data_IF_108032360037
#
_entry.id   IF_108032360037
#
_cell.length_a   1.000
_cell.length_b   1.000
_cell.length_c   1.000
_cell.angle_alpha   90.00
_cell.angle_beta   90.00
_cell.angle_gamma   90.00
#
_symmetry.space_group_name_H-M   'P 1'
#
loop_
_entity.id
_entity.type
_entity.pdbx_description
1 polymer ?
#
# COMPACT_ATOMS: atom_id res chain seq x y z
N UNK A 1 8.29 10.59 18.62
CA UNK A 1 8.94 10.35 17.24
C UNK A 1 8.16 9.73 16.22
N UNK A 2 7.42 10.08 15.45
CA UNK A 2 6.56 9.04 14.38
C UNK A 2 7.93 9.06 13.25
N UNK A 3 7.71 8.02 11.90
CA UNK A 3 8.34 7.78 10.81
C UNK A 3 8.08 8.86 9.69
N UNK A 4 9.02 9.70 9.28
CA UNK A 4 8.44 10.41 8.01
C UNK A 4 8.85 9.72 6.39
N UNK A 5 7.66 10.16 5.78
CA UNK A 5 7.64 9.83 4.58
C UNK A 5 9.27 11.04 3.75
N UNK A 6 10.59 10.05 2.94
CA UNK A 6 11.25 10.93 2.49
C UNK A 6 10.76 10.73 1.12
N UNK A 7 10.57 9.96 0.41
CA UNK A 7 9.98 9.63 -1.24
C UNK A 7 9.34 8.58 -1.80
N UNK A 8 8.97 8.43 -2.63
CA UNK A 8 7.47 7.68 -3.12
C UNK A 8 8.24 7.52 -4.60
N UNK A 9 7.86 6.24 -4.85
CA UNK A 9 8.25 5.51 -6.20
C UNK A 9 7.30 4.97 -6.62
N UNK A 10 7.18 4.86 -8.12
CA UNK A 10 5.87 4.27 -8.87
C UNK A 10 6.31 3.99 -10.18
N UNK A 11 5.64 2.74 -10.52
CA UNK A 11 5.70 2.26 -11.66
C UNK A 11 4.84 1.46 -12.21
N UNK A 12 3.96 1.39 -12.95
CA UNK A 12 3.41 0.84 -14.35
C UNK A 12 3.50 -0.36 -15.52
N UNK A 13 2.93 -1.02 -15.60
CA UNK A 13 3.66 -1.48 -16.91
C UNK A 13 4.05 -0.84 -18.29
N UNK A 14 5.34 -1.47 -18.62
CA UNK A 14 5.91 -0.98 -19.64
C UNK A 14 5.30 -1.47 -20.89
N UNK A 15 6.00 -1.20 -22.13
CA UNK A 15 5.65 -1.48 -23.57
C UNK A 15 5.69 -3.56 -23.63
N UNK A 16 6.32 -4.20 -23.05
CA UNK A 16 6.63 -5.41 -22.61
C UNK A 16 6.29 -5.58 -20.58
N UNK A 17 5.10 -6.69 -20.90
CA UNK A 17 4.20 -6.87 -19.98
C UNK A 17 5.36 -7.22 -18.69
N UNK A 18 5.74 -7.01 -17.70
CA UNK A 18 5.75 -7.56 -16.77
C UNK A 18 6.02 -7.76 -15.31
N UNK A 19 6.26 -8.61 -14.68
CA UNK A 19 5.74 -8.98 -13.59
C UNK A 19 5.74 -8.33 -11.97
N UNK A 20 4.93 -8.58 -11.34
CA UNK A 20 5.18 -7.80 -10.08
C UNK A 20 6.47 -7.25 -9.32
N UNK A 21 7.44 -8.76 -9.48
CA UNK A 21 8.68 -8.35 -9.37
C UNK A 21 9.52 -7.25 -9.83
N UNK A 22 9.29 -7.05 -11.39
CA UNK A 22 10.62 -5.88 -12.02
C UNK A 22 9.68 -4.61 -11.81
N UNK A 23 8.16 -4.47 -11.54
CA UNK A 23 7.18 -3.31 -11.35
C UNK A 23 8.04 -2.72 -9.99
N UNK A 24 8.02 -3.65 -8.84
CA UNK A 24 8.94 -3.20 -7.62
C UNK A 24 9.77 -2.61 -7.93
N UNK A 25 10.58 -3.63 -8.15
CA UNK A 25 11.88 -3.21 -8.38
C UNK A 25 12.44 -1.44 -8.92
N UNK A 26 11.24 -1.50 -10.01
CA UNK A 26 11.48 -0.41 -10.73
C UNK A 26 11.15 0.83 -10.02
N UNK A 27 10.19 0.51 -9.20
CA UNK A 27 9.15 1.58 -7.75
C UNK A 27 9.94 1.67 -7.07
N UNK A 28 10.91 1.21 -6.43
CA UNK A 28 11.64 1.44 -5.53
C UNK A 28 13.08 1.60 -5.73
N UNK A 29 13.66 1.30 -6.70
CA UNK A 29 14.48 2.34 -7.68
C UNK A 29 14.38 3.72 -7.54
N UNK A 30 13.26 4.09 -8.43
CA UNK A 30 12.79 5.23 -8.31
C UNK A 30 12.97 5.97 -7.25
N UNK A 31 12.50 5.24 -5.85
CA UNK A 31 12.36 5.86 -4.47
C UNK A 31 13.47 6.42 -4.41
N UNK A 32 14.46 4.96 -4.06
CA UNK A 32 15.62 5.78 -3.92
C UNK A 32 16.41 6.81 -4.62
N UNK A 33 16.34 7.28 -5.74
CA UNK A 33 16.75 7.80 -6.83
C UNK A 33 16.00 9.45 -6.35
N UNK A 34 14.77 9.67 -6.15
CA UNK A 34 14.14 10.68 -5.84
C UNK A 34 14.40 10.79 -4.23
N UNK A 35 14.88 10.17 -3.21
CA UNK A 35 15.57 10.46 -2.40
C UNK A 35 17.19 10.30 -2.13
N UNK A 36 18.02 10.45 -2.95
CA UNK A 36 19.46 10.07 -3.66
C UNK A 36 20.02 9.36 -2.02
N UNK A 37 19.57 8.22 -2.07
CA UNK A 37 20.13 7.30 -0.79
C UNK A 37 20.50 6.44 -1.50
N UNK A 38 21.76 5.67 -0.94
CA UNK A 38 22.02 4.70 -1.07
C UNK A 38 21.39 3.38 -0.38
N UNK A 39 21.18 2.11 -1.42
CA UNK A 39 20.06 0.91 -1.08
C UNK A 39 20.90 0.39 -0.10
N UNK A 40 22.20 0.41 -0.31
CA UNK A 40 22.49 -0.25 1.39
C UNK A 40 22.47 0.43 2.89
N UNK A 41 22.17 1.72 2.80
CA UNK A 41 21.40 2.12 3.95
C UNK A 41 20.39 1.94 4.41
N UNK A 42 19.38 0.98 3.48
CA UNK A 42 18.13 0.06 3.82
C UNK A 42 18.63 -0.99 5.23
N UNK A 43 17.82 -0.77 6.17
CA UNK A 43 17.86 -1.90 7.28
C UNK A 43 16.37 -2.82 7.04
N UNK A 44 15.45 -2.13 6.64
CA UNK A 44 14.25 -3.28 6.05
C UNK A 44 14.03 -2.69 4.86
N UNK A 45 13.44 -3.89 4.08
CA UNK A 45 12.59 -3.97 3.14
C UNK A 45 11.46 -5.04 2.98
N UNK A 46 10.09 -4.12 2.97
CA UNK A 46 8.98 -4.54 3.20
C UNK A 46 8.21 -5.23 1.73
N UNK A 47 7.99 -6.51 1.78
CA UNK A 47 7.12 -6.36 0.32
C UNK A 47 5.33 -6.79 0.60
N UNK A 48 4.55 -6.11 0.49
CA UNK A 48 3.09 -6.09 1.09
C UNK A 48 2.41 -6.17 -0.30
N UNK A 49 2.40 -6.46 -1.68
CA UNK A 49 1.60 -6.93 -2.78
C UNK A 49 1.52 -8.32 -2.65
N UNK A 50 0.23 -8.69 -3.07
CA UNK A 50 -0.78 -10.00 -2.72
C UNK A 50 -0.46 -10.96 -4.01
N UNK A 51 -1.50 -10.19 -5.14
CA UNK A 51 -1.00 -11.01 -6.78
C UNK A 51 0.47 -10.82 -7.36
N UNK A 52 1.45 -11.95 -7.00
CA UNK A 52 2.48 -11.94 -7.46
C UNK A 52 2.82 -13.13 -8.53
N UNK A 53 3.95 -13.07 -9.09
CA UNK A 53 4.56 -13.53 -10.68
C UNK A 53 4.59 -15.51 -10.26
N UNK A 54 3.67 -15.85 -11.04
CA UNK A 54 2.56 -17.06 -10.58
C UNK A 54 3.12 -17.70 -9.37
N UNK A 55 2.18 -16.91 -8.77
CA UNK A 55 1.90 -17.49 -7.18
C UNK A 55 3.46 -17.52 -6.29
N UNK A 56 4.45 -17.16 -6.95
CA UNK A 56 5.66 -17.53 -6.14
C UNK A 56 5.11 -17.40 -4.84
N UNK A 57 5.72 -18.75 -3.51
CA UNK A 57 5.23 -18.76 -2.19
C UNK A 57 6.48 -18.64 -1.71
N UNK A 58 7.82 -18.90 -2.34
CA UNK A 58 9.30 -18.98 -1.87
C UNK A 58 10.63 -18.74 -2.83
N UNK A 59 11.27 -17.99 -2.55
CA UNK A 59 11.65 -16.85 -1.49
C UNK A 59 10.86 -16.19 -1.29
N UNK A 60 10.67 -15.00 -0.37
CA UNK A 60 9.90 -13.67 0.01
C UNK A 60 9.85 -13.28 -1.26
N UNK A 61 9.12 -12.36 -1.92
CA UNK A 61 9.46 -11.63 -2.91
C UNK A 61 10.18 -10.28 -2.62
N UNK A 62 10.05 -9.72 -1.55
CA UNK A 62 10.81 -8.63 -0.97
C UNK A 62 12.31 -9.50 -1.22
N UNK A 63 12.69 -10.35 -1.30
CA UNK A 63 14.32 -10.83 -1.16
C UNK A 63 14.80 -10.65 -2.26
N UNK A 64 13.98 -10.71 -3.67
CA UNK A 64 13.99 -10.42 -5.05
C UNK A 64 14.56 -9.59 -5.54
N UNK A 65 13.59 -8.38 -4.92
CA UNK A 65 13.55 -7.07 -5.11
C UNK A 65 14.79 -6.20 -4.31
N UNK A 66 15.40 -6.97 -3.01
CA UNK A 66 16.72 -6.82 -2.08
C UNK A 66 17.98 -7.19 -2.94
N UNK A 67 17.95 -8.32 -3.72
CA UNK A 67 18.60 -8.18 -4.58
C UNK A 67 19.22 -7.38 -6.05
N UNK A 68 17.98 -7.19 -6.58
CA UNK A 68 17.74 -6.62 -8.00
C UNK A 68 18.00 -4.69 -7.71
N UNK A 69 18.06 -4.02 -6.32
CA UNK A 69 18.09 -3.05 -6.13
C UNK A 69 19.19 -3.01 -5.98
N UNK A 70 20.20 -3.74 -5.00
CA UNK A 70 21.45 -3.77 -4.58
C UNK A 70 21.64 -3.50 -3.13
N UNK A 71 20.54 -3.73 -2.64
CA UNK A 71 20.11 -3.54 -0.75
C UNK A 71 21.10 -4.63 -0.30
N UNK A 72 22.20 -4.10 0.00
CA UNK A 72 22.98 -5.12 1.69
C UNK A 72 23.01 -6.81 0.56
N UNK A 73 23.50 -7.05 -0.46
CA UNK A 73 23.45 -7.74 -1.25
C UNK A 73 24.04 -9.03 -0.48
N UNK A 74 25.27 -9.20 -0.41
CA UNK A 74 26.45 -9.81 0.30
C UNK A 74 26.05 -9.36 2.18
N UNK A 75 26.28 -9.96 3.09
CA UNK A 75 26.75 -9.64 4.09
C UNK A 75 27.62 -9.55 4.21
N UNK A 76 28.61 -8.32 4.92
CA UNK A 76 29.91 -8.31 5.14
C UNK A 76 30.31 -8.23 6.88
N UNK A 77 29.08 -7.89 7.15
CA UNK A 77 29.37 -7.69 8.65
C UNK A 77 29.36 -6.45 9.30
N UNK A 78 29.06 -5.39 8.57
CA UNK A 78 28.31 -3.94 9.36
C UNK A 78 27.01 -3.55 9.26
N UNK A 79 26.69 -4.08 8.14
CA UNK A 79 24.99 -4.07 7.50
C UNK A 79 24.24 -5.01 7.11
N UNK A 80 23.35 -5.11 7.18
CA UNK A 80 22.16 -6.14 6.43
C UNK A 80 21.07 -5.33 6.15
N UNK A 81 20.07 -6.00 5.33
CA UNK A 81 19.05 -5.56 5.40
C UNK A 81 18.04 -6.73 5.57
N UNK A 82 16.78 -6.65 6.28
CA UNK A 82 15.93 -7.41 6.46
C UNK A 82 15.05 -7.38 5.46
N UNK A 83 14.82 -8.30 4.77
CA UNK A 83 13.81 -9.34 3.51
C UNK A 83 12.09 -9.25 4.00
N UNK A 84 10.87 -8.93 4.07
CA UNK A 84 10.50 -10.31 4.62
C UNK A 84 8.62 -9.31 3.45
N UNK A 85 7.93 -10.40 3.25
CA UNK A 85 6.55 -10.48 2.50
C UNK A 85 5.56 -10.16 3.83
N UNK A 86 4.57 -9.10 3.93
CA UNK A 86 4.10 -9.04 4.36
C UNK A 86 2.26 -8.73 3.68
N UNK A 87 0.98 -9.34 4.48
CA UNK A 87 -0.03 -9.08 3.21
C UNK A 87 -1.09 -8.84 4.29
N UNK A 88 -1.86 -7.88 4.00
CA UNK A 88 -3.18 -7.35 4.36
C UNK A 88 -3.57 -6.80 3.13
N UNK A 89 -4.02 -7.77 2.21
CA UNK A 89 -5.38 -7.07 1.54
C UNK A 89 -4.77 -5.74 1.13
N UNK A 90 -5.71 -4.87 0.50
CA UNK A 90 -5.49 -3.45 0.06
C UNK A 90 -4.79 -2.66 1.34
N UNK A 91 -4.92 -3.06 2.14
CA UNK A 91 -4.29 -2.26 3.76
C UNK A 91 -2.58 -2.49 3.92
N UNK A 92 -2.17 -3.47 3.17
CA UNK A 92 -0.67 -3.67 3.09
C UNK A 92 0.49 -3.07 3.42
N UNK A 93 -0.02 -1.99 2.38
CA UNK A 93 1.08 -0.90 2.06
C UNK A 93 1.56 -0.20 3.71
N UNK A 94 -0.13 0.18 4.18
CA UNK A 94 0.16 0.98 5.52
C UNK A 94 0.53 0.65 6.71
N UNK A 95 0.01 -0.97 7.00
CA UNK A 95 0.08 -1.78 7.98
C UNK A 95 2.05 -1.99 7.62
N UNK A 96 2.40 -2.60 6.40
CA UNK A 96 3.98 -2.32 6.29
C UNK A 96 4.60 -0.98 6.82
N UNK A 97 4.04 0.45 6.13
CA UNK A 97 4.48 1.63 7.48
C UNK A 97 4.17 1.42 8.28
N UNK A 98 3.40 0.87 9.49
CA UNK A 98 3.30 1.04 10.73
C UNK A 98 4.66 -0.25 10.81
N UNK A 99 4.66 -1.32 10.37
CA UNK A 99 5.79 -2.19 11.04
C UNK A 99 7.19 -1.16 10.46
N UNK A 100 7.58 -0.68 9.91
CA UNK A 100 8.55 0.20 9.13
C UNK A 100 8.85 1.15 10.61
N UNK A 101 7.58 1.81 10.70
CA UNK A 101 7.79 2.38 11.92
C UNK A 101 7.98 2.33 13.01
N UNK A 102 7.70 1.22 13.66
CA UNK A 102 8.10 0.02 14.50
C UNK A 102 9.92 -0.14 14.73
N UNK A 103 10.02 -0.39 14.14
CA UNK A 103 11.52 -0.75 13.42
C UNK A 103 12.57 0.67 13.65
N UNK A 104 12.02 1.86 12.84
CA UNK A 104 12.42 2.67 13.00
C UNK A 104 12.24 3.78 14.62
N UNK A 105 11.33 3.69 15.26
CA UNK A 105 11.16 4.04 16.59
C UNK A 105 11.94 3.40 17.86
N UNK A 106 12.21 1.86 17.23
CA UNK A 106 12.70 0.93 18.40
C UNK A 106 14.57 1.42 17.66
N UNK A 107 14.87 2.49 17.12
CA UNK A 107 16.22 2.67 16.96
C UNK A 107 17.54 1.64 16.18
N UNK A 108 16.11 0.51 15.90
CA UNK A 108 17.39 -0.53 15.18
C UNK A 108 17.37 -0.17 13.45
N UNK A 109 17.05 0.15 13.03
CA UNK A 109 16.78 1.30 11.57
C UNK A 109 17.06 2.20 11.60
N UNK A 110 17.84 2.99 10.39
CA UNK A 110 17.68 4.63 9.92
C UNK A 110 16.52 4.78 9.10
N UNK A 111 16.62 3.87 8.17
CA UNK A 111 15.62 3.76 6.84
C UNK A 111 14.87 2.25 6.81
N UNK A 112 14.21 2.35 6.09
CA UNK A 112 12.63 1.44 5.92
C UNK A 112 12.51 1.59 4.34
N UNK A 113 11.93 0.43 3.65
CA UNK A 113 11.42 0.61 2.52
C UNK A 113 10.04 -0.16 2.34
N UNK A 114 9.05 -0.24 2.09
CA UNK A 114 7.38 -0.38 2.14
C UNK A 114 7.68 -0.78 0.30
N UNK A 115 7.05 -2.06 -0.42
CA UNK A 115 7.33 -2.37 -1.51
C UNK A 115 5.45 -2.63 -2.18
N UNK A 116 5.30 -2.28 -2.99
CA UNK A 116 3.73 -3.13 -3.24
C UNK A 116 3.48 -3.57 -4.88
N UNK A 117 3.35 -4.40 -5.29
CA UNK A 117 2.45 -4.77 -6.72
C UNK A 117 1.63 -5.95 -6.87
N UNK A 118 0.81 -5.79 -7.44
CA UNK A 118 -0.05 -7.05 -7.78
C UNK A 118 -0.62 -6.85 -9.71
N UNK A 119 -0.18 -7.86 -9.78
CA UNK A 119 -0.10 -8.88 -11.23
C UNK A 119 -1.45 -9.96 -11.20
N UNK A 120 -1.78 -9.93 -12.19
CA UNK A 120 -2.70 -10.74 -12.49
C UNK A 120 -1.42 -12.15 -12.64
N UNK A 121 -1.09 -13.24 -11.88
CA UNK A 121 0.00 -14.29 -11.66
C UNK A 121 0.24 -14.62 -12.88
N UNK A 122 -1.16 -15.35 -13.74
CA UNK A 122 -0.63 -15.87 -15.41
C UNK A 122 -1.53 -15.25 -16.10
N UNK A 123 -1.33 -14.05 -16.38
CA UNK A 123 -1.80 -12.97 -17.01
C UNK A 123 -2.92 -13.45 -18.53
N UNK A 124 -4.45 -13.39 -18.16
CA UNK A 124 -5.26 -13.58 -18.67
C UNK A 124 -5.87 -15.25 -18.02
N UNK A 125 -5.69 -15.66 -17.49
CA UNK A 125 -5.76 -17.17 -16.91
C UNK A 125 -6.72 -17.21 -15.54
N UNK A 126 -6.43 -15.78 -14.65
CA UNK A 126 -7.29 -15.84 -13.73
C UNK A 126 -8.43 -15.56 -13.81
N UNK A 127 -9.73 -15.90 -12.84
CA UNK A 127 -10.97 -15.41 -13.27
C UNK A 127 -11.09 -14.36 -12.17
N UNK A 128 -11.98 -13.51 -12.78
CA UNK A 128 -12.56 -12.25 -11.93
C UNK A 128 -11.23 -11.24 -11.16
N UNK A 129 -9.88 -11.21 -12.02
CA UNK A 129 -8.87 -11.21 -11.60
C UNK A 129 -9.63 -9.50 -12.26
N UNK A 130 -9.45 -8.17 -11.87
CA UNK A 130 -9.68 -6.96 -12.24
C UNK A 130 -8.82 -5.87 -12.02
N UNK A 131 -7.88 -6.04 -11.19
CA UNK A 131 -7.21 -5.21 -10.83
C UNK A 131 -6.51 -4.62 -11.76
N UNK A 132 -5.80 -3.18 -12.05
CA UNK A 132 -4.71 -2.62 -13.20
C UNK A 132 -3.39 -2.65 -12.15
N UNK A 133 -2.79 -3.35 -12.69
CA UNK A 133 -1.29 -3.62 -12.86
C UNK A 133 -0.61 -2.46 -12.17
N UNK A 134 0.02 -2.16 -11.21
CA UNK A 134 0.46 -1.27 -10.35
C UNK A 134 1.48 -1.37 -9.30
N UNK A 135 2.63 -0.52 -9.20
CA UNK A 135 3.82 -0.80 -8.23
C UNK A 135 4.18 0.45 -7.49
N UNK A 136 3.98 0.39 -6.02
CA UNK A 136 4.64 1.64 -5.35
C UNK A 136 5.71 1.20 -4.20
N UNK A 137 6.41 2.11 -4.16
CA UNK A 137 7.78 2.01 -2.97
C UNK A 137 7.45 3.22 -2.11
N UNK A 138 7.53 3.01 -0.48
CA UNK A 138 7.25 3.83 0.36
C UNK A 138 9.07 4.02 0.87
N UNK A 139 9.34 4.93 0.66
CA UNK A 139 10.42 5.51 1.86
C UNK A 139 10.81 5.79 3.07
N UNK A 140 10.89 5.90 3.91
CA UNK A 140 10.64 5.66 5.20
C UNK A 140 12.13 6.36 5.81
N UNK A 141 11.81 7.18 7.04
CA UNK A 141 13.40 7.77 8.17
C UNK A 141 12.30 7.97 9.71
N UNK A 142 13.26 8.05 10.53
CA UNK A 142 12.78 8.50 11.58
C UNK A 142 12.49 10.19 11.20
N UNK A 143 11.53 10.54 11.99
CA UNK A 143 10.95 11.90 11.84
C UNK A 143 11.28 12.79 13.07
N UNK A 144 10.89 14.21 12.94
CA UNK A 144 11.29 14.94 14.40
C UNK A 144 9.76 15.03 15.11
N UNK A 145 10.45 15.22 16.62
CA UNK A 145 8.83 14.93 17.38
C UNK A 145 7.82 15.85 16.92
N UNK A 146 6.69 15.04 17.02
CA UNK A 146 5.27 15.49 17.03
C UNK A 146 5.13 15.57 15.13
N UNK A 147 5.83 14.96 14.43
CA UNK A 147 5.64 15.37 13.10
C UNK A 147 6.15 13.98 12.29
N UNK A 148 5.60 13.43 10.90
CA UNK A 148 5.83 11.84 10.38
C UNK A 148 4.47 11.27 10.73
N UNK A 149 4.46 10.10 10.83
CA UNK A 149 3.18 9.21 11.35
C UNK A 149 2.93 8.94 12.93
N UNK A 150 1.93 9.60 13.57
CA UNK A 150 2.01 10.25 14.69
C UNK A 150 1.14 8.90 15.17
N UNK A 151 0.06 8.44 14.34
CA UNK A 151 -0.84 7.72 15.16
C UNK A 151 -1.37 6.66 14.23
N UNK A 152 -1.29 5.13 14.63
CA UNK A 152 -2.02 3.94 13.75
C UNK A 152 -3.43 3.90 14.10
N UNK A 153 -4.38 3.40 13.42
CA UNK A 153 -5.43 2.07 14.17
C UNK A 153 -5.71 1.59 12.66
N UNK A 154 -5.82 0.38 13.00
CA UNK A 154 -6.78 -0.71 12.23
C UNK A 154 -7.77 -1.69 13.47
N UNK A 155 -8.56 -2.04 12.15
CA UNK A 155 -10.08 -2.44 12.78
C UNK A 155 -10.07 -3.59 11.58
N UNK A 156 -10.58 -4.60 11.97
CA UNK A 156 -10.87 -5.47 11.25
C UNK A 156 -12.57 -5.99 11.70
N UNK A 157 -13.68 -6.23 10.72
CA UNK A 157 -15.10 -6.59 10.96
C UNK A 157 -14.84 -8.12 9.86
N UNK A 158 -14.75 -9.33 11.14
CA UNK A 158 -14.65 -10.46 10.39
C UNK A 158 -15.98 -11.31 9.76
N UNK A 159 -16.92 -9.97 9.99
CA UNK A 159 -18.35 -11.34 9.51
C UNK A 159 -18.59 -10.57 8.14
N UNK A 160 -17.62 -9.83 7.41
CA UNK A 160 -17.49 -9.64 5.70
C UNK A 160 -16.26 -10.69 5.25
N UNK A 161 -15.54 -11.68 5.69
CA UNK A 161 -14.72 -12.73 5.71
C UNK A 161 -15.02 -13.14 4.00
N UNK A 162 -16.06 -13.18 3.90
CA UNK A 162 -16.84 -13.92 2.66
C UNK A 162 -16.75 -13.08 1.63
N UNK A 163 -16.96 -11.89 1.56
CA UNK A 163 -17.30 -10.83 0.92
C UNK A 163 -16.05 -10.42 -0.19
N UNK A 164 -15.24 -10.54 0.06
CA UNK A 164 -14.23 -10.65 -1.17
C UNK A 164 -13.01 -11.86 -0.66
N UNK A 165 -12.65 -12.91 -1.73
CA UNK A 165 -11.94 -14.10 -1.28
C UNK A 165 -11.07 -13.78 -2.64
N UNK A 166 -9.65 -14.38 -2.49
CA UNK A 166 -8.78 -14.46 -4.05
C UNK A 166 -7.85 -15.54 -3.42
N UNK A 167 -8.22 -16.78 -3.83
CA UNK A 167 -7.84 -18.17 -3.52
C UNK A 167 -7.63 -18.79 -4.95
N UNK A 168 -6.48 -19.79 -5.07
CA UNK A 168 -5.92 -20.69 -5.95
C UNK A 168 -6.87 -22.45 -6.25
N UNK A 169 -7.64 -22.31 -7.35
CA UNK A 169 -8.19 -23.71 -7.44
C UNK A 169 -7.98 -24.74 -8.44
N UNK A 170 -7.55 -25.92 -8.64
CA UNK A 170 -7.45 -26.50 -9.05
C UNK A 170 -8.43 -26.92 -10.11
N UNK A 171 -8.94 -26.76 -11.24
CA UNK A 171 -10.26 -26.57 -12.30
C UNK A 171 -9.52 -26.33 -13.79
N UNK A 172 -10.19 -26.92 -14.58
CA UNK A 172 -10.22 -26.71 -16.36
C UNK A 172 -10.50 -25.20 -16.57
N UNK A 173 -9.44 -24.46 -17.24
CA UNK A 173 -10.10 -23.12 -17.49
C UNK A 173 -8.85 -23.26 -18.86
N UNK A 174 -9.70 -22.48 -19.71
CA UNK A 174 -9.34 -22.40 -21.63
C UNK A 174 -8.92 -24.63 -22.00
N UNK A 175 -9.24 -24.72 -21.57
CA UNK A 175 -8.99 -26.45 -22.11
C UNK A 175 -7.98 -27.17 -21.26
N UNK A 176 -7.22 -26.24 -20.55
CA UNK A 176 -6.16 -26.92 -19.53
C UNK A 176 -6.37 -26.85 -18.02
N UNK A 177 -6.36 -27.71 -17.22
CA UNK A 177 -5.96 -27.73 -15.92
C UNK A 177 -5.03 -27.65 -15.69
N UNK A 178 -5.33 -26.14 -13.97
CA UNK A 178 -4.26 -25.97 -13.66
C UNK A 178 -5.01 -25.03 -12.11
N UNK A 179 -3.97 -24.43 -11.66
CA UNK A 179 -3.61 -23.72 -10.44
C UNK A 179 -4.52 -22.54 -10.75
N UNK A 180 -5.37 -21.96 -10.70
CA UNK A 180 -6.64 -21.04 -10.99
C UNK A 180 -6.64 -20.23 -10.43
N UNK A 181 -5.99 -18.86 -10.46
CA UNK A 181 -6.92 -17.75 -9.40
C UNK A 181 -8.14 -17.32 -9.68
N UNK A 182 -8.82 -17.60 -8.88
CA UNK A 182 -10.32 -17.50 -8.38
C UNK A 182 -10.33 -16.19 -7.34
N UNK A 183 -10.96 -15.15 -8.20
CA UNK A 183 -11.40 -13.86 -7.29
C UNK A 183 -12.96 -13.72 -6.85
N UNK A 184 -13.13 -13.38 -6.24
CA UNK A 184 -14.91 -13.46 -6.09
C UNK A 184 -15.31 -12.19 -5.28
N UNK A 185 -15.73 -11.12 -5.56
CA UNK A 185 -16.44 -9.95 -4.86
C UNK A 185 -18.01 -9.79 -4.48
N UNK A 186 -18.78 -9.92 -3.27
CA UNK A 186 -20.16 -9.57 -3.42
C UNK A 186 -20.36 -7.93 -3.96
N UNK A 187 -21.77 -8.45 -4.24
CA UNK A 187 -22.27 -6.59 -5.00
C UNK A 187 -22.61 -6.23 -3.03
N UNK A 188 -22.45 -4.67 -4.08
CA UNK A 188 -22.40 -3.79 -2.44
C UNK A 188 -21.20 -3.50 -1.77
N UNK A 189 -20.11 -4.59 -2.05
CA UNK A 189 -18.78 -4.81 -1.46
C UNK A 189 -18.12 -3.43 -1.42
N UNK A 190 -17.98 -2.70 -2.26
CA UNK A 190 -17.31 -0.97 -2.09
C UNK A 190 -18.12 0.00 -1.13
N UNK A 191 -19.52 -0.09 -1.04
CA UNK A 191 -20.22 0.36 0.43
C UNK A 191 -20.00 0.12 1.45
N UNK A 192 -19.89 -1.06 1.77
CA UNK A 192 -19.60 -2.06 2.95
C UNK A 192 -18.31 -1.52 3.81
N UNK A 193 -17.40 -1.69 2.69
CA UNK A 193 -15.82 -1.04 3.00
C UNK A 193 -16.09 0.59 3.64
N UNK A 194 -17.02 1.55 2.66
CA UNK A 194 -16.71 2.75 2.90
C UNK A 194 -17.21 2.99 4.01
N UNK A 195 -18.53 2.42 4.72
CA UNK A 195 -19.42 2.49 6.10
C UNK A 195 -18.57 2.32 6.85
N UNK A 196 -17.83 1.10 6.82
CA UNK A 196 -16.82 0.88 7.98
C UNK A 196 -15.45 1.48 8.34
N UNK A 197 -14.96 2.44 6.69
CA UNK A 197 -13.78 3.21 6.66
C UNK A 197 -14.41 4.38 7.71
N UNK A 198 -15.90 4.80 7.12
CA UNK A 198 -16.30 5.96 7.49
C UNK A 198 -16.28 6.21 9.30
N UNK A 199 -17.27 4.60 9.69
CA UNK A 199 -16.87 4.38 11.28
C UNK A 199 -15.87 4.59 11.70
N UNK A 200 -14.74 4.12 11.24
CA UNK A 200 -13.29 3.99 11.67
C UNK A 200 -12.27 5.53 12.01
N UNK A 201 -13.14 6.13 10.61
CA UNK A 201 -12.56 7.50 10.55
C UNK A 201 -13.01 8.16 11.87
N UNK A 202 -14.38 8.22 12.27
CA UNK A 202 -14.91 8.75 12.90
C UNK A 202 -14.29 8.41 14.67
N UNK A 203 -13.57 7.14 14.83
CA UNK A 203 -13.04 6.76 15.55
C UNK A 203 -11.51 7.04 16.45
N UNK A 204 -10.60 7.40 14.94
CA UNK A 204 -9.89 7.77 14.84
C UNK A 204 -9.32 9.22 15.39
N UNK A 205 -10.01 10.12 14.75
CA UNK A 205 -10.60 11.36 14.84
C UNK A 205 -10.47 11.60 16.45
N UNK A 206 -11.40 10.93 17.20
CA UNK A 206 -11.96 11.08 18.68
C UNK A 206 -10.23 10.59 19.76
N UNK A 207 -9.87 9.15 18.92
CA UNK A 207 -8.51 8.64 19.73
C UNK A 207 -7.82 10.40 19.84
N UNK A 208 -7.66 10.83 18.43
CA UNK A 208 -6.49 11.76 18.55
C UNK A 208 -6.65 12.93 18.84
N UNK A 209 -8.00 13.48 19.41
CA UNK A 209 -8.77 14.75 19.50
C UNK A 209 -8.78 15.55 18.60
N UNK A 210 -8.87 14.97 17.59
CA UNK A 210 -8.93 15.72 16.15
C UNK A 210 -10.37 16.10 15.51
N UNK A 211 -11.15 16.71 14.48
CA UNK A 211 -12.49 17.12 14.07
C UNK A 211 -12.10 16.71 13.06
N UNK A 212 -12.86 16.52 11.68
CA UNK A 212 -12.88 16.35 10.32
C UNK A 212 -12.30 17.65 9.70
N UNK A 213 -12.60 19.24 10.67
CA UNK A 213 -12.23 20.65 9.90
C UNK A 213 -10.65 20.46 10.08
N UNK A 214 -9.74 19.80 11.53
CA UNK A 214 -8.39 19.73 11.21
C UNK A 214 -8.28 18.97 10.23
N UNK A 215 -8.23 17.94 9.44
CA UNK A 215 -7.84 17.10 8.97
C UNK A 215 -7.63 17.77 7.05
N UNK A 216 -6.76 18.42 6.59
CA UNK A 216 -6.23 18.77 5.44
C UNK A 216 -6.80 18.09 4.12
N UNK A 217 -5.85 16.76 4.58
CA UNK A 217 -6.08 15.83 3.25
C UNK A 217 -5.99 14.57 3.72
N UNK A 218 -6.84 13.30 3.08
CA UNK A 218 -6.64 12.43 2.87
C UNK A 218 -6.65 11.61 1.54
N UNK A 219 -5.72 10.37 1.91
CA UNK A 219 -4.79 10.13 0.79
C UNK A 219 -5.49 8.46 1.19
N UNK A 220 -6.36 8.08 0.32
CA UNK A 220 -7.55 7.29 0.47
C UNK A 220 -6.38 5.61 -0.44
N UNK A 221 -7.26 4.83 -0.36
CA UNK A 221 -7.28 3.31 -1.24
C UNK A 221 -8.32 3.66 -2.46
N UNK A 222 -7.49 3.45 -3.46
CA UNK A 222 -8.30 3.53 -4.76
C UNK A 222 -9.18 2.23 -5.04
N UNK A 223 -9.13 1.07 -4.69
CA UNK A 223 -9.93 -0.09 -4.51
C UNK A 223 -10.50 -0.41 -3.31
N UNK A 224 -11.87 -1.05 -3.39
CA UNK A 224 -12.40 -1.75 -4.43
C UNK A 224 -12.72 -0.43 -5.60
N UNK A 225 -13.35 -0.78 -7.04
CA UNK A 225 -14.11 0.51 -7.79
C UNK A 225 -15.29 0.21 -7.34
N UNK A 226 -15.70 1.91 -6.84
CA UNK A 226 -16.94 2.20 -6.21
C UNK A 226 -16.66 3.21 -4.84
N UNK A 227 -15.84 2.06 -4.15
CA UNK A 227 -15.25 3.26 -2.96
C UNK A 227 -15.18 4.61 -3.08
N UNK A 228 -14.31 5.25 -3.73
CA UNK A 228 -14.09 6.61 -3.14
C UNK A 228 -15.05 7.70 -3.75
N UNK A 229 -16.61 7.14 -4.27
CA UNK A 229 -17.48 7.59 -5.21
C UNK A 229 -18.80 7.16 -3.99
N UNK A 230 -18.44 6.03 -2.89
CA UNK A 230 -19.06 6.04 -1.75
C UNK A 230 -18.84 7.08 -0.58
N UNK A 231 -17.46 7.37 -0.26
CA UNK A 231 -16.62 8.36 0.29
C UNK A 231 -17.32 9.43 0.25
N UNK A 232 -17.09 10.28 -1.21
CA UNK A 232 -17.48 10.80 -1.63
C UNK A 232 -18.77 12.13 -1.24
N UNK A 233 -19.99 10.96 -1.32
CA UNK A 233 -21.08 10.76 -0.41
C UNK A 233 -21.48 11.78 0.46
N UNK A 234 -20.10 11.56 1.59
CA UNK A 234 -20.35 12.34 2.74
C UNK A 234 -19.61 13.57 2.86
N UNK A 235 -20.66 14.40 3.20
CA UNK A 235 -20.18 15.80 2.87
C UNK A 235 -18.99 16.25 3.43
N UNK A 236 -18.04 17.38 2.48
CA UNK A 236 -16.84 17.55 3.43
C UNK A 236 -16.05 16.94 3.25
N UNK A 237 -16.24 15.50 2.54
CA UNK A 237 -14.92 15.17 2.08
C UNK A 237 -14.04 14.78 1.24
N UNK A 238 -14.99 14.83 0.00
CA UNK A 238 -14.87 15.59 -1.52
C UNK A 238 -13.19 15.83 -1.74
N UNK A 239 -13.17 17.41 -1.25
CA UNK A 239 -12.23 18.44 -1.25
C UNK A 239 -11.06 17.96 -0.52
N UNK A 240 -10.99 17.25 0.56
CA UNK A 240 -9.87 16.32 0.68
C UNK A 240 -9.42 15.44 0.46
N UNK A 241 -10.34 14.35 -0.37
CA UNK A 241 -9.91 13.12 -1.29
C UNK A 241 -8.95 13.41 -2.05
N UNK A 242 -7.69 11.86 -2.03
CA UNK A 242 -7.35 12.66 -3.60
C UNK A 242 -7.38 11.05 -4.24
N UNK A 243 -8.11 11.56 -4.93
CA UNK A 243 -8.28 10.60 -6.14
C UNK A 243 -7.16 10.60 -7.48
N UNK A 244 -7.03 9.37 -8.10
CA UNK A 244 -6.44 8.88 -9.13
C UNK A 244 -7.05 7.58 -10.43
N UNK A 245 -8.17 7.73 -9.69
CA UNK A 245 -9.07 7.27 -10.74
C UNK A 245 -9.49 7.24 -12.27
N UNK A 246 -9.19 8.40 -12.49
CA UNK A 246 -9.20 9.00 -13.66
C UNK A 246 -8.15 8.63 -14.52
N UNK A 247 -6.59 8.37 -13.98
CA UNK A 247 -5.95 7.72 -14.84
C UNK A 247 -5.75 6.30 -14.32
N UNK A 248 -5.96 5.56 -13.05
CA UNK A 248 -5.57 4.20 -12.81
C UNK A 248 -7.05 4.08 -11.97
N UNK A 249 -7.86 2.98 -12.92
CA UNK A 249 -8.97 2.26 -12.15
C UNK A 249 -8.70 1.47 -11.28
N UNK A 250 -9.10 0.70 -10.16
CA UNK A 250 -8.83 0.07 -9.21
C UNK A 250 -7.57 -0.74 -9.17
N UNK A 251 -6.86 0.43 -8.82
CA UNK A 251 -5.29 -0.30 -8.46
C UNK A 251 -5.63 -0.43 -6.93
N UNK A 252 -4.95 -1.80 -6.68
CA UNK A 252 -5.12 -2.11 -5.53
C UNK A 252 -4.17 -2.39 -3.90
N UNK A 253 -2.69 -2.66 -4.29
CA UNK A 253 -2.03 -2.39 -2.68
C UNK A 253 -1.41 -1.31 -3.24
N UNK A 254 -0.94 -1.10 -4.18
CA UNK A 254 -0.27 0.18 -4.52
C UNK A 254 -0.98 1.42 -4.82
N UNK A 255 -2.41 1.32 -4.80
CA UNK A 255 -2.85 2.58 -5.10
C UNK A 255 -3.23 3.75 -3.89
N UNK A 256 -2.73 3.77 -2.91
CA UNK A 256 -2.44 4.47 -1.76
C UNK A 256 -1.30 5.15 -2.35
N UNK A 257 0.06 4.84 -2.53
CA UNK A 257 1.28 5.04 -3.07
C UNK A 257 0.99 5.98 -4.20
N UNK A 258 0.40 5.72 -5.00
CA UNK A 258 -0.37 6.79 -6.44
C UNK A 258 -1.26 7.83 -5.86
N UNK A 259 -1.33 7.71 -4.87
CA UNK A 259 -2.72 9.20 -4.42
C UNK A 259 -1.68 9.99 -3.42
N UNK A 260 -0.52 9.59 -2.25
CA UNK A 260 -0.06 10.15 -2.03
C UNK A 260 1.22 10.89 -3.03
N UNK A 261 1.52 10.05 -4.08
CA UNK A 261 2.75 11.06 -4.86
C UNK A 261 1.51 12.12 -6.14
N UNK A 262 0.63 11.78 -6.77
CA UNK A 262 -0.23 13.26 -6.39
C UNK A 262 -0.33 14.09 -5.70
N UNK A 263 -0.48 13.84 -4.58
CA UNK A 263 -0.86 14.92 -3.60
C UNK A 263 0.46 15.18 -3.06
N UNK A 264 1.70 14.98 -3.03
CA UNK A 264 3.19 15.20 -3.52
C UNK A 264 3.38 16.14 -4.53
N UNK A 265 3.31 15.80 -5.79
CA UNK A 265 3.89 16.48 -6.78
C UNK A 265 2.79 17.62 -7.29
N UNK A 266 1.34 17.53 -7.07
CA UNK A 266 0.29 19.07 -6.65
C UNK A 266 0.69 20.04 -5.48
N UNK A 267 1.90 19.51 -4.78
CA UNK A 267 2.20 20.42 -3.23
C UNK A 267 0.72 20.33 -2.47
N UNK A 268 -0.27 19.48 -2.61
CA UNK A 268 -1.46 19.41 -1.49
C UNK A 268 -0.63 18.90 -0.25
N UNK A 269 0.14 17.58 -0.57
CA UNK A 269 0.37 17.29 0.48
C UNK A 269 1.68 18.01 1.41
N UNK A 270 2.70 19.06 1.24
CA UNK A 270 3.42 19.98 1.79
C UNK A 270 2.58 20.67 2.41
N UNK A 271 1.76 21.43 1.69
CA UNK A 271 0.58 22.39 2.87
C UNK A 271 -0.30 21.73 3.30
N UNK A 272 -0.34 20.60 3.68
CA UNK A 272 -1.59 20.41 4.36
C UNK A 272 -0.84 19.74 5.93
N UNK A 273 -1.42 20.77 7.13
CA UNK A 273 -0.82 20.12 8.26
C UNK A 273 -1.15 18.97 8.88
N UNK A 274 -2.40 17.92 8.86
CA UNK A 274 -2.55 16.87 8.98
C UNK A 274 -2.73 15.98 7.89
N UNK A 275 -2.50 14.91 7.53
CA UNK A 275 -2.51 14.09 5.97
C UNK A 275 -3.39 12.81 7.37
N UNK A 276 -4.44 12.14 6.73
CA UNK A 276 -4.85 10.74 7.00
C UNK A 276 -4.63 10.18 5.80
N UNK A 277 -4.23 9.10 6.22
CA UNK A 277 -4.44 7.81 5.50
C UNK A 277 -5.36 6.79 5.59
N UNK A 278 -5.96 6.00 4.32
CA UNK A 278 -7.30 5.63 4.88
C UNK A 278 -7.04 4.29 3.72
N UNK A 279 -7.22 3.04 4.34
CA UNK A 279 -6.93 2.26 3.29
C UNK A 279 -8.09 0.76 3.79
N UNK A 280 -8.09 0.43 2.84
CA UNK A 280 -9.38 -0.99 3.03
C UNK A 280 -8.58 -1.94 2.32
N UNK A 281 -9.34 -3.40 3.05
CA UNK A 281 -9.23 -4.69 2.47
C UNK A 281 -10.12 -5.72 3.11
N UNK A 282 -9.86 -6.44 2.32
CA UNK A 282 -10.48 -7.63 2.58
C UNK A 282 -10.98 -8.59 4.30
N UNK A 283 -11.77 -8.84 4.52
CA UNK A 283 -12.24 -9.03 5.71
C UNK A 283 -13.26 -8.56 6.57
N UNK A 284 -13.94 -7.54 6.36
CA UNK A 284 -13.09 -6.28 6.10
C UNK A 284 -12.21 -5.64 6.86
N UNK A 285 -11.21 -5.13 6.47
CA UNK A 285 -10.11 -4.37 7.29
C UNK A 285 -9.90 -3.22 6.83
N UNK A 286 -10.10 -2.27 7.80
CA UNK A 286 -9.46 -0.78 7.31
C UNK A 286 -8.30 -0.64 8.18
N UNK A 287 -7.16 -0.33 7.74
CA UNK A 287 -5.95 0.58 8.15
C UNK A 287 -6.14 2.06 7.98
N UNK A 288 -5.85 2.86 8.70
CA UNK A 288 -5.74 4.18 9.11
C UNK A 288 -4.64 4.68 9.75
N UNK A 289 -4.07 6.15 9.41
CA UNK A 289 -3.09 6.95 10.09
C UNK A 289 -2.91 8.21 9.93
N UNK A 290 -3.05 8.66 10.66
CA UNK A 290 -2.21 10.12 11.28
C UNK A 290 -1.48 10.54 10.75
N UNK A 291 -0.58 11.65 9.77
CA UNK A 291 0.51 12.25 9.10
C UNK A 291 0.69 13.37 9.47
N UNK A 292 1.74 14.11 10.46
CA UNK A 292 1.76 15.47 10.61
C UNK A 292 2.85 16.04 9.82
N UNK A 293 2.82 17.12 8.94
CA UNK A 293 4.02 17.67 8.45
C UNK A 293 4.85 18.92 9.01
N UNK A 294 3.88 19.60 9.94
CA UNK A 294 4.44 20.78 10.82
C UNK A 294 4.07 20.70 12.01
#
# INVERSE_FOLDING_TARGET
MGSKIDAVGLSTPGFFRRGSIDMEVRAAKDCLKSAQLDPNMLGVLVNTGIYRDRNIGEPAIATFIQRDIGANEIFTGDRSTLSFDLTNGGCGMLTGAMVVDGFLQSGMIDYGMVVTADVDPVPGESYGYNFTPAAAALLLSRGEDGKGFIHFKTATEARFIDDMKGRLEWMLHKRKMGNILVMTQAEGYAKECAQYALENLDAILKETSLKMKDIDLIIPSQSPTGFLGELKKKKGLEEKLVDVTDKLENVHTAGIGFALERAMSSGRFAAAKNCLFLTVGSGITVSLALYRNL
#
